data_IF_565111932331
#
_entry.id   IF_565111932331
#
_cell.length_a   1.000
_cell.length_b   1.000
_cell.length_c   1.000
_cell.angle_alpha   90.00
_cell.angle_beta   90.00
_cell.angle_gamma   90.00
#
_symmetry.space_group_name_H-M   'P 1'
#
loop_
_entity.id
_entity.type
_entity.pdbx_description
1 polymer ?
#
# COMPACT_ATOMS: atom_id res chain seq x y z
N UNK A 1 -5.94 1.18 -6.39
CA UNK A 1 -5.28 0.70 -7.16
C UNK A 1 -5.08 1.08 -8.68
N UNK A 2 -4.54 0.14 -9.28
CA UNK A 2 -5.24 -0.15 -11.22
C UNK A 2 -6.05 -0.80 -11.14
N UNK A 3 -6.59 -0.94 -11.23
CA UNK A 3 -8.44 -1.89 -12.11
C UNK A 3 -7.95 -3.35 -11.52
N UNK A 4 -6.83 -3.90 -12.62
CA UNK A 4 -6.46 -5.39 -12.75
C UNK A 4 -5.39 -5.83 -10.92
N UNK A 5 -5.16 -4.58 -10.05
CA UNK A 5 -4.58 -5.12 -8.97
C UNK A 5 -5.88 -4.56 -8.00
N UNK A 6 -7.09 -4.75 -8.06
CA UNK A 6 -8.05 -4.21 -6.61
C UNK A 6 -9.17 -5.02 -7.16
N UNK A 7 -9.71 -5.69 -5.79
CA UNK A 7 -10.83 -6.29 -5.68
C UNK A 7 -12.03 -5.05 -5.92
N UNK A 8 -12.62 -5.12 -7.18
CA UNK A 8 -14.14 -4.33 -7.31
C UNK A 8 -14.73 -4.35 -6.75
N UNK A 9 -15.16 -6.01 -5.88
CA UNK A 9 -16.50 -6.45 -5.22
C UNK A 9 -16.46 -6.31 -3.66
N UNK A 10 -15.18 -5.72 -3.36
CA UNK A 10 -15.03 -5.07 -1.76
C UNK A 10 -14.74 -3.36 -1.86
N UNK A 11 -15.74 -2.89 -2.31
CA UNK A 11 -15.33 -1.79 -1.82
C UNK A 11 -15.31 -0.82 -0.77
N UNK A 12 -15.89 -1.58 0.23
CA UNK A 12 -15.62 -1.15 2.03
C UNK A 12 -14.57 -1.83 2.14
N UNK A 13 -13.75 -2.22 1.98
CA UNK A 13 -12.39 -2.82 2.20
C UNK A 13 -11.56 -1.68 2.41
N UNK A 14 -10.66 -1.59 3.55
CA UNK A 14 -9.86 -0.57 3.99
C UNK A 14 -8.89 -1.78 4.68
N UNK A 15 -7.45 -0.86 4.53
CA UNK A 15 -5.86 -1.46 4.89
C UNK A 15 -5.22 -0.44 5.70
N UNK A 16 -4.56 -1.00 6.10
CA UNK A 16 -3.07 0.09 7.03
C UNK A 16 -1.98 0.01 6.19
N UNK A 17 -1.57 1.00 5.64
CA UNK A 17 -0.27 1.18 5.18
C UNK A 17 0.74 2.30 6.04
N UNK A 18 2.31 1.54 6.20
CA UNK A 18 3.58 2.84 6.57
C UNK A 18 3.80 3.85 5.45
N UNK A 19 3.31 3.52 4.20
CA UNK A 19 3.34 4.46 2.76
C UNK A 19 2.64 5.51 3.32
N UNK A 20 3.15 7.15 3.87
CA UNK A 20 2.17 8.03 3.58
C UNK A 20 1.66 8.05 1.87
N UNK A 21 0.31 7.80 1.47
CA UNK A 21 -0.09 8.16 0.32
C UNK A 21 -0.19 9.56 -0.16
N UNK A 22 -0.73 10.52 0.65
CA UNK A 22 -1.42 11.56 -0.05
C UNK A 22 -2.95 11.37 -0.53
N UNK A 23 -2.81 11.98 -1.79
CA UNK A 23 -3.76 12.54 -2.51
C UNK A 23 -5.14 12.11 -2.21
N UNK A 24 -5.64 13.62 -1.26
CA UNK A 24 -7.07 13.02 -0.20
C UNK A 24 -6.51 11.75 0.79
N UNK A 25 -6.48 13.20 2.24
CA UNK A 25 -5.74 12.38 3.41
C UNK A 25 -6.34 13.72 4.49
N UNK A 26 -6.36 13.16 5.79
CA UNK A 26 -6.73 13.46 6.80
C UNK A 26 -5.86 13.60 7.96
N UNK A 27 -5.56 15.01 8.62
CA UNK A 27 -4.60 14.75 9.47
C UNK A 27 -5.08 15.53 10.70
N UNK A 28 -4.82 14.73 12.12
CA UNK A 28 -5.50 15.21 13.08
C UNK A 28 -4.29 16.76 13.42
N UNK A 29 -5.13 17.80 14.28
CA UNK A 29 -4.71 18.79 14.54
C UNK A 29 -3.23 18.93 15.51
N UNK A 30 -2.89 17.84 16.37
CA UNK A 30 -2.25 17.78 17.21
C UNK A 30 -1.13 17.04 16.29
N UNK A 31 -1.23 16.45 15.30
CA UNK A 31 0.07 15.99 14.79
C UNK A 31 0.79 16.83 13.54
N UNK A 32 -0.22 17.98 12.94
CA UNK A 32 0.07 19.14 12.48
C UNK A 32 1.19 20.20 13.52
N UNK A 33 0.70 20.37 14.72
CA UNK A 33 1.24 21.19 15.83
C UNK A 33 2.80 20.73 15.68
N UNK A 34 2.74 18.90 15.34
CA UNK A 34 4.34 18.36 15.84
C UNK A 34 5.55 18.43 14.35
N UNK A 35 4.45 18.53 13.82
CA UNK A 35 5.22 18.85 11.86
C UNK A 35 5.66 20.03 11.79
N UNK A 36 5.19 20.97 12.24
CA UNK A 36 5.24 22.56 11.75
C UNK A 36 6.08 23.21 11.71
N UNK A 37 6.49 22.97 12.79
CA UNK A 37 8.06 23.22 13.82
C UNK A 37 9.01 22.67 12.87
N UNK A 38 9.07 21.80 11.81
CA UNK A 38 10.40 20.86 11.60
C UNK A 38 9.62 20.68 10.00
N UNK A 39 9.01 21.66 9.70
CA UNK A 39 8.06 21.11 8.12
C UNK A 39 9.23 21.92 7.05
N UNK A 40 9.36 20.73 6.01
CA UNK A 40 10.54 21.54 5.26
C UNK A 40 10.03 21.84 4.28
N UNK A 41 10.91 22.98 3.39
CA UNK A 41 11.13 24.22 2.75
C UNK A 41 10.69 23.19 1.39
N UNK A 42 10.96 21.88 0.63
CA UNK A 42 10.22 21.33 -0.29
C UNK A 42 10.18 19.64 -0.04
N UNK A 43 9.02 19.37 -0.83
CA UNK A 43 9.47 17.99 -1.01
C UNK A 43 8.38 17.59 0.29
N UNK A 44 7.28 18.05 0.89
CA UNK A 44 6.92 17.71 2.06
C UNK A 44 6.14 16.48 2.30
N UNK A 45 5.28 15.52 1.02
CA UNK A 45 5.09 14.34 0.77
C UNK A 45 6.33 13.31 0.86
N UNK A 46 7.02 13.49 0.74
CA UNK A 46 8.58 12.50 0.47
C UNK A 46 9.28 12.95 2.21
N UNK A 47 9.27 14.02 2.34
CA UNK A 47 9.81 13.78 3.73
C UNK A 47 8.74 13.27 5.04
N UNK A 48 7.23 13.06 4.32
CA UNK A 48 6.35 12.17 5.27
C UNK A 48 6.22 11.37 5.37
N UNK A 49 7.16 10.45 3.87
CA UNK A 49 7.31 9.10 3.81
C UNK A 49 8.58 8.67 4.88
N UNK A 50 9.43 9.62 5.11
CA UNK A 50 10.09 8.77 6.11
C UNK A 50 9.08 9.01 7.90
N UNK A 51 9.32 7.47 8.35
CA UNK A 51 8.99 6.92 9.76
C UNK A 51 9.81 8.19 11.02
N UNK A 52 10.82 8.44 10.42
CA UNK A 52 11.31 9.15 11.25
C UNK A 52 10.32 11.26 11.76
N UNK A 53 9.86 11.39 10.64
CA UNK A 53 9.33 12.32 10.96
C UNK A 53 7.58 11.87 11.30
N UNK A 54 7.34 10.82 11.01
CA UNK A 54 6.12 10.48 11.22
C UNK A 54 5.91 9.62 12.65
N UNK A 55 6.83 9.38 13.19
CA UNK A 55 6.69 8.62 14.42
C UNK A 55 6.21 7.21 14.13
N UNK A 56 6.84 6.55 12.92
CA UNK A 56 6.21 5.43 12.43
C UNK A 56 4.96 5.09 12.41
N UNK A 57 4.20 6.59 12.64
CA UNK A 57 2.51 6.26 12.36
C UNK A 57 2.14 5.69 10.87
N UNK A 58 1.18 4.91 10.98
CA UNK A 58 0.77 4.35 9.56
C UNK A 58 -0.65 4.91 9.43
N UNK A 59 -1.53 4.84 8.42
CA UNK A 59 -1.99 5.46 7.95
C UNK A 59 -3.30 4.47 7.30
N UNK A 60 -4.51 4.80 7.50
CA UNK A 60 -5.97 3.97 6.36
C UNK A 60 -5.85 4.21 5.26
N UNK A 61 -5.61 3.01 4.31
CA UNK A 61 -5.86 3.24 2.90
C UNK A 61 -6.99 2.27 2.26
N UNK A 62 -7.82 2.78 1.45
CA UNK A 62 -8.88 2.16 0.92
C UNK A 62 -8.17 1.00 -0.32
N UNK A 63 -8.82 -0.29 -0.08
CA UNK A 63 -9.05 -0.60 -1.80
C UNK A 63 -9.23 -0.38 -2.70
N UNK A 64 -10.08 0.30 -3.03
CA UNK A 64 -10.49 0.89 -4.06
C UNK A 64 -10.34 2.46 -3.96
N UNK A 65 -9.96 3.67 -4.87
CA UNK A 65 -9.64 4.99 -4.56
C UNK A 65 -11.15 6.06 -4.00
N UNK A 66 -10.73 6.58 -3.20
CA UNK A 66 -12.14 7.31 -3.24
C UNK A 66 -11.63 9.07 -3.71
N UNK A 67 -10.82 9.26 -4.39
CA UNK A 67 -10.21 10.43 -4.92
C UNK A 67 -9.58 10.02 -6.53
N UNK A 68 -9.54 10.66 -7.31
CA UNK A 68 -8.69 10.61 -8.87
C UNK A 68 -8.13 11.66 -8.90
N UNK A 69 -7.29 12.23 -9.89
CA UNK A 69 -6.02 12.58 -10.55
C UNK A 69 -6.35 13.05 -11.38
N UNK A 70 -7.39 14.23 -12.01
CA UNK A 70 -7.52 14.45 -13.95
C UNK A 70 -6.31 15.78 -14.00
N UNK A 71 -5.44 15.56 -12.95
CA UNK A 71 -4.37 16.78 -13.33
C UNK A 71 -3.41 16.37 -13.83
N UNK A 72 -3.27 16.54 -15.58
CA UNK A 72 -2.25 15.71 -16.41
C UNK A 72 -0.94 16.98 -16.58
N UNK A 73 -1.16 18.31 -16.03
CA UNK A 73 -0.34 18.90 -16.52
C UNK A 73 -0.49 19.86 -14.88
N UNK A 74 0.73 19.65 -14.22
CA UNK A 74 1.35 20.42 -12.70
C UNK A 74 3.03 20.29 -12.71
N UNK A 75 2.89 20.51 -11.50
CA UNK A 75 4.74 20.91 -11.38
C UNK A 75 5.36 19.65 -11.63
N UNK A 76 4.94 18.60 -11.34
CA UNK A 76 6.14 17.76 -11.98
C UNK A 76 6.20 17.41 -13.49
N UNK A 77 5.77 18.32 -14.49
CA UNK A 77 5.04 18.09 -15.58
C UNK A 77 4.87 16.76 -16.48
N UNK A 78 4.29 16.11 -15.30
CA UNK A 78 3.11 15.01 -15.87
C UNK A 78 3.85 13.72 -16.74
N UNK A 79 5.13 13.20 -15.54
CA UNK A 79 5.38 11.98 -16.00
C UNK A 79 4.56 11.06 -15.24
N UNK A 80 4.63 11.03 -14.28
CA UNK A 80 4.33 10.24 -12.95
C UNK A 80 2.73 10.36 -13.41
N UNK A 81 1.61 10.94 -13.94
CA UNK A 81 0.64 10.72 -14.14
C UNK A 81 0.35 10.34 -15.34
N UNK A 82 1.17 10.17 -16.53
CA UNK A 82 0.92 9.42 -17.39
C UNK A 82 0.93 8.06 -17.30
N UNK A 83 1.97 7.50 -16.02
CA UNK A 83 2.93 5.88 -16.05
C UNK A 83 1.64 5.20 -15.11
N UNK A 84 1.05 6.11 -14.17
CA UNK A 84 0.44 5.61 -13.00
C UNK A 84 -0.66 6.04 -12.77
N UNK A 85 -0.53 7.40 -11.93
CA UNK A 85 -1.86 8.33 -11.38
C UNK A 85 -2.97 7.93 -12.38
N UNK A 86 -3.18 8.44 -13.58
CA UNK A 86 -4.45 8.06 -14.89
C UNK A 86 -4.98 6.38 -14.81
N UNK A 87 -4.38 5.65 -13.83
CA UNK A 87 -5.15 4.22 -14.37
C UNK A 87 -5.62 3.54 -12.24
N UNK A 88 -5.62 4.93 -11.37
CA UNK A 88 -6.25 4.36 -10.16
C UNK A 88 -7.71 4.35 -10.48
N UNK A 89 -8.23 3.76 -10.23
CA UNK A 89 -9.57 3.42 -10.40
C UNK A 89 -10.27 4.20 -9.10
N UNK A 90 -11.21 5.25 -9.57
CA UNK A 90 -12.23 5.93 -8.76
C UNK A 90 -13.39 4.96 -8.10
N UNK A 91 -13.83 5.03 -7.13
CA UNK A 91 -14.91 4.59 -6.49
C UNK A 91 -16.13 5.08 -6.81
N UNK A 92 -16.99 3.71 -7.59
CA UNK A 92 -18.52 4.67 -7.95
C UNK A 92 -19.30 3.97 -6.79
N UNK A 93 -19.10 3.37 -6.24
CA UNK A 93 -19.76 2.79 -4.76
C UNK A 93 -20.07 3.27 -3.85
N UNK A 94 -21.58 4.09 -3.57
CA UNK A 94 -21.20 4.34 -1.73
C UNK A 94 -21.08 3.46 -0.97
N UNK A 95 -20.19 3.60 0.01
CA UNK A 95 -19.95 2.75 1.42
C UNK A 95 -20.17 3.74 2.67
N UNK A 96 -21.65 3.00 3.46
CA UNK A 96 -21.84 3.74 4.74
C UNK A 96 -20.74 3.32 6.54
N UNK A 97 -19.69 3.95 6.05
CA UNK A 97 -18.36 3.21 6.80
C UNK A 97 -18.83 3.78 8.30
N UNK A 98 -19.59 4.81 8.58
CA UNK A 98 -19.96 5.26 9.85
C UNK A 98 -21.30 4.06 10.44
N UNK A 99 -21.58 2.97 9.65
CA UNK A 99 -22.29 1.99 10.28
C UNK A 99 -21.63 0.77 10.16
N UNK A 100 -20.25 0.81 9.61
CA UNK A 100 -19.29 -0.84 9.51
C UNK A 100 -18.43 -0.69 11.13
N UNK A 101 -18.30 -1.87 11.53
CA UNK A 101 -17.58 -2.29 12.13
C UNK A 101 -15.87 -2.01 12.16
N UNK A 102 -15.32 -1.18 12.01
CA UNK A 102 -14.00 -0.86 11.89
C UNK A 102 -12.60 -0.66 12.71
N UNK A 103 -13.64 -1.60 13.61
CA UNK A 103 -12.42 -2.19 15.11
C UNK A 103 -11.33 -3.27 14.47
N UNK A 104 -11.27 -3.85 13.29
CA UNK A 104 -10.26 -4.36 13.03
C UNK A 104 -9.08 -3.84 12.18
N UNK A 105 -8.74 -2.37 11.81
CA UNK A 105 -7.92 -1.29 11.93
C UNK A 105 -7.22 -0.98 12.52
N UNK A 106 -7.80 -1.24 14.16
CA UNK A 106 -6.97 -0.93 14.92
C UNK A 106 -5.33 -1.58 15.67
N UNK A 107 -4.30 -0.84 15.31
CA UNK A 107 -2.88 -2.02 15.23
C UNK A 107 -2.97 -2.93 16.40
N UNK A 108 -3.60 -3.57 17.12
CA UNK A 108 -3.34 -4.38 17.93
C UNK A 108 -3.92 -5.76 16.82
N UNK A 109 -5.46 -5.45 16.56
CA UNK A 109 -5.93 -6.43 15.73
C UNK A 109 -5.41 -6.62 14.57
N UNK A 110 -5.36 -5.59 13.87
CA UNK A 110 -4.71 -5.78 12.04
C UNK A 110 -3.49 -6.19 12.10
N UNK A 111 -2.60 -6.33 13.03
CA UNK A 111 -1.61 -6.75 13.34
C UNK A 111 -1.13 -8.08 13.42
N UNK A 112 -1.97 -8.66 14.42
CA UNK A 112 -2.37 -10.19 14.90
C UNK A 112 -2.86 -10.63 13.49
N UNK A 113 -4.21 -10.42 13.16
CA UNK A 113 -4.79 -10.80 12.15
C UNK A 113 -4.02 -10.65 11.13
N UNK A 114 -3.55 -9.34 10.48
CA UNK A 114 -2.48 -9.85 9.33
C UNK A 114 -1.29 -10.52 9.23
N UNK A 115 -0.81 -10.88 10.34
CA UNK A 115 0.48 -11.97 10.45
C UNK A 115 0.21 -12.88 10.47
N UNK A 116 -1.02 -13.81 11.07
CA UNK A 116 -1.39 -14.88 11.03
C UNK A 116 -1.86 -15.58 9.64
N UNK A 117 -2.22 -14.41 9.22
CA UNK A 117 -3.82 -14.68 7.87
C UNK A 117 -2.00 -14.97 6.86
N UNK A 118 -1.22 -13.95 6.58
CA UNK A 118 0.01 -14.42 5.65
C UNK A 118 0.82 -15.46 6.21
N UNK A 119 0.76 -16.01 7.21
CA UNK A 119 1.98 -17.02 7.34
C UNK A 119 0.98 -18.28 7.12
N UNK A 120 -0.47 -18.09 7.33
CA UNK A 120 -0.95 -19.11 7.15
C UNK A 120 -1.70 -20.05 5.31
N UNK A 121 -0.96 -18.47 4.77
CA UNK A 121 -0.77 -18.89 2.94
C UNK A 121 -0.13 -19.87 2.50
N UNK A 122 -0.74 -20.49 1.14
CA UNK A 122 0.42 -20.89 0.60
C UNK A 122 1.28 -20.22 -0.50
N UNK A 123 2.78 -20.63 -0.37
CA UNK A 123 3.68 -20.03 -0.72
C UNK A 123 3.37 -20.19 -2.67
N UNK A 124 3.12 -18.80 -3.42
CA UNK A 124 3.36 -18.94 -4.72
C UNK A 124 4.12 -18.03 -5.33
N UNK A 125 4.51 -18.38 -6.85
CA UNK A 125 5.79 -17.39 -7.54
C UNK A 125 4.99 -16.29 -8.10
N UNK A 126 5.48 -15.21 -8.13
CA UNK A 126 5.00 -14.43 -9.10
C UNK A 126 4.71 -14.30 -10.39
N UNK A 127 5.13 -15.39 -11.30
CA UNK A 127 4.69 -16.36 -12.49
C UNK A 127 3.61 -16.90 -11.97
N UNK A 128 3.63 -17.47 -11.37
CA UNK A 128 2.40 -18.56 -11.39
C UNK A 128 0.73 -17.87 -10.89
N UNK A 129 1.16 -16.81 -10.08
CA UNK A 129 0.32 -16.18 -10.02
C UNK A 129 -0.08 -15.00 -11.33
N UNK A 130 0.74 -15.15 -11.76
CA UNK A 130 0.44 -14.01 -13.09
C UNK A 130 -0.15 -15.34 -14.57
N UNK A 131 -0.03 -16.45 -14.05
CA UNK A 131 -0.54 -17.44 -15.01
C UNK A 131 -1.84 -18.32 -14.64
N UNK A 132 -2.49 -17.50 -13.44
CA UNK A 132 -3.79 -17.58 -13.26
C UNK A 132 -3.95 -19.51 -12.40
N UNK A 133 -2.39 -19.90 -11.75
CA UNK A 133 -1.87 -20.97 -11.54
C UNK A 133 -2.91 -21.16 -10.00
N UNK A 134 -3.05 -22.67 -9.94
CA UNK A 134 -3.80 -23.30 -8.27
C UNK A 134 -5.10 -22.25 -7.80
N UNK A 135 -5.76 -23.03 -6.98
CA UNK A 135 -7.60 -22.90 -6.92
C UNK A 135 -7.23 -21.77 -5.71
N UNK A 136 -6.44 -21.59 -5.13
CA UNK A 136 -6.28 -21.04 -4.13
C UNK A 136 -6.90 -19.46 -3.86
N UNK A 137 -8.15 -19.12 -2.97
CA UNK A 137 -8.25 -17.57 -3.60
C UNK A 137 -7.48 -16.55 -2.83
N UNK A 138 -6.40 -16.42 -2.27
CA UNK A 138 -5.66 -16.08 -1.61
C UNK A 138 -3.98 -16.87 -1.14
N UNK A 139 -2.92 -16.01 -1.44
CA UNK A 139 -1.73 -16.63 -1.42
C UNK A 139 -0.46 -15.61 -0.75
N UNK A 140 0.46 -16.07 -0.79
CA UNK A 140 1.41 -15.16 -0.32
C UNK A 140 2.50 -15.42 -1.32
N UNK A 141 3.28 -14.24 -2.24
CA UNK A 141 4.42 -14.13 -2.78
C UNK A 141 5.36 -13.42 -1.62
N UNK A 142 6.43 -15.04 -1.48
CA UNK A 142 8.12 -13.78 -0.07
C UNK A 142 8.83 -13.00 -1.57
N UNK A 143 9.71 -12.41 -0.48
CA UNK A 143 10.66 -11.75 -0.95
C UNK A 143 11.54 -11.33 0.19
N UNK A 144 12.96 -12.07 -0.05
CA UNK A 144 14.31 -11.20 0.96
C UNK A 144 15.25 -10.32 0.81
N UNK A 145 15.00 -9.60 -0.31
CA UNK A 145 15.75 -8.34 -0.42
C UNK A 145 15.01 -7.50 -1.48
N UNK A 146 15.16 -5.52 -1.07
CA UNK A 146 14.95 -5.19 -2.07
C UNK A 146 14.98 -5.82 -3.39
N UNK A 147 16.18 -6.37 -4.54
CA UNK A 147 16.26 -6.90 -5.62
C UNK A 147 14.92 -7.82 -5.54
N UNK A 148 14.57 -8.62 -5.08
CA UNK A 148 13.65 -9.85 -5.24
C UNK A 148 12.87 -9.18 -4.86
N UNK A 149 12.09 -8.11 -3.97
CA UNK A 149 11.24 -7.49 -4.07
C UNK A 149 10.89 -7.07 -5.17
N UNK A 150 11.77 -6.16 -6.12
CA UNK A 150 11.59 -5.74 -7.38
C UNK A 150 11.20 -6.23 -8.62
N UNK A 151 12.01 -7.38 -8.19
CA UNK A 151 11.75 -8.34 -9.24
C UNK A 151 10.56 -9.10 -9.40
N UNK A 152 9.71 -9.38 -8.27
CA UNK A 152 8.15 -10.04 -7.76
C UNK A 152 7.30 -8.93 -8.37
N UNK A 153 7.37 -7.89 -7.84
CA UNK A 153 6.63 -6.41 -7.94
C UNK A 153 6.51 -5.66 -9.16
N UNK A 154 7.40 -5.75 -10.04
CA UNK A 154 7.62 -5.36 -11.75
C UNK A 154 6.30 -6.80 -11.98
N UNK A 155 7.02 -7.81 -11.82
CA UNK A 155 5.86 -9.26 -12.68
C UNK A 155 4.64 -9.04 -12.36
N UNK A 156 4.30 -8.54 -10.79
CA UNK A 156 2.34 -8.40 -10.63
C UNK A 156 2.33 -6.82 -10.67
N UNK A 157 3.09 -6.78 -11.95
CA UNK A 157 2.16 -5.19 -11.87
C UNK A 157 2.51 -3.81 -11.04
N UNK A 158 3.19 -4.31 -10.33
CA UNK A 158 2.94 -3.56 -9.12
C UNK A 158 4.12 -2.08 -8.74
N UNK A 159 3.65 -1.30 -8.56
CA UNK A 159 4.95 -0.10 -8.12
C UNK A 159 6.31 -0.66 -7.28
N UNK A 160 7.46 -0.81 -8.01
CA UNK A 160 8.67 -1.36 -7.36
C UNK A 160 10.00 -0.65 -6.95
N UNK A 161 9.02 0.66 -7.16
CA UNK A 161 9.83 1.86 -6.59
C UNK A 161 9.74 1.70 -4.70
N UNK A 162 11.02 2.42 -3.42
CA UNK A 162 11.04 2.72 -2.32
C UNK A 162 10.84 4.17 -2.15
N UNK A 163 10.24 4.35 -0.41
CA UNK A 163 10.96 5.78 -0.23
C UNK A 163 11.14 5.38 1.31
N UNK A 164 12.25 5.93 1.73
CA UNK A 164 12.92 5.61 2.93
C UNK A 164 13.17 3.90 3.71
N UNK A 165 13.17 3.13 2.31
CA UNK A 165 13.08 1.78 2.48
C UNK A 165 11.58 1.12 2.04
N UNK A 166 10.12 1.88 2.16
CA UNK A 166 9.06 1.57 2.41
C UNK A 166 8.61 1.31 1.21
N UNK A 167 8.19 0.26 0.52
CA UNK A 167 7.09 -0.03 -0.92
C UNK A 167 6.15 0.24 -0.82
N UNK A 168 5.43 0.83 -1.97
CA UNK A 168 4.58 1.73 -2.35
C UNK A 168 2.81 0.71 -1.61
N UNK A 169 1.98 1.56 -0.52
CA UNK A 169 0.73 0.95 -0.27
C UNK A 169 1.11 -0.15 1.06
N UNK A 170 2.63 -0.79 1.16
CA UNK A 170 3.24 -1.76 2.22
C UNK A 170 2.52 -1.72 3.56
N UNK A 171 2.39 -2.30 4.52
CA UNK A 171 2.48 -2.48 6.07
C UNK A 171 3.67 -4.01 6.51
N UNK A 172 4.21 -3.01 7.20
CA UNK A 172 5.42 -4.26 8.03
C UNK A 172 6.12 -4.73 6.53
N UNK A 173 6.76 -4.31 5.53
CA UNK A 173 6.76 -4.71 4.27
C UNK A 173 5.81 -5.55 3.21
N UNK A 174 4.77 -5.77 3.81
CA UNK A 174 3.84 -6.53 2.91
C UNK A 174 2.65 -5.52 2.16
N UNK A 175 2.83 -5.96 1.18
CA UNK A 175 2.11 -5.08 -0.29
C UNK A 175 1.06 -6.25 -0.55
N UNK A 176 -0.38 -5.88 -0.28
CA UNK A 176 -1.51 -6.71 -0.56
C UNK A 176 -2.34 -6.11 -1.92
N UNK A 177 -2.49 -7.06 -2.56
CA UNK A 177 -3.02 -6.60 -4.03
C UNK A 177 -4.32 -8.15 -4.82
N UNK A 178 -5.04 -7.47 -5.89
CA UNK A 178 -5.71 -8.32 -5.88
C UNK A 178 -5.54 -8.62 -7.46
N UNK A 179 -5.46 -10.19 -8.15
CA UNK A 179 -4.85 -10.47 -9.12
C UNK A 179 -5.51 -11.91 -9.49
N UNK A 180 -6.23 -11.24 -10.99
CA UNK A 180 -6.54 -12.43 -11.45
C UNK A 180 -7.86 -13.47 -10.31
N UNK A 181 -8.53 -13.07 -9.54
CA UNK A 181 -9.83 -13.14 -8.27
C UNK A 181 -8.97 -13.91 -7.61
N UNK A 182 -7.64 -13.01 -7.60
CA UNK A 182 -6.86 -14.06 -5.90
C UNK A 182 -5.86 -13.16 -5.47
N UNK A 183 -6.06 -13.12 -4.02
CA UNK A 183 -5.90 -12.03 -2.64
C UNK A 183 -4.23 -12.53 -2.90
N UNK A 184 -3.26 -11.29 -3.46
CA UNK A 184 -2.09 -11.60 -3.14
C UNK A 184 -0.85 -10.90 -2.23
N UNK A 185 -0.18 -11.51 -0.66
CA UNK A 185 0.35 -10.67 -0.18
C UNK A 185 1.81 -10.85 -0.70
N UNK A 186 2.30 -10.22 -1.45
CA UNK A 186 3.72 -9.87 -1.58
C UNK A 186 4.45 -9.40 0.13
N UNK A 187 4.81 -10.41 0.48
CA UNK A 187 5.59 -10.63 1.71
C UNK A 187 7.46 -10.66 1.78
N UNK A 188 7.78 -10.15 3.08
CA UNK A 188 8.94 -10.69 3.42
C UNK A 188 8.83 -11.86 3.98
N UNK A 189 9.90 -12.90 3.70
CA UNK A 189 10.10 -14.16 4.07
C UNK A 189 11.16 -13.74 5.16
N UNK A 190 11.25 -13.15 6.07
CA UNK A 190 11.89 -13.01 7.41
C UNK A 190 11.08 -12.37 7.96
N UNK A 191 11.55 -12.21 9.71
CA UNK A 191 11.01 -11.91 10.48
C UNK A 191 11.29 -10.64 10.24
N UNK A 192 9.80 -9.33 10.21
CA UNK A 192 9.95 -8.18 9.83
C UNK A 192 9.82 -7.40 11.42
N UNK A 193 10.52 -6.87 11.67
CA UNK A 193 11.00 -5.77 12.32
C UNK A 193 11.56 -4.60 11.94
N UNK A 194 12.19 -3.76 10.84
CA UNK A 194 11.97 -2.27 10.25
C UNK A 194 12.06 -2.47 9.42
N UNK A 195 12.02 -0.81 8.42
CA UNK A 195 12.22 -0.72 7.49
C UNK A 195 14.09 -0.62 7.34
N UNK A 196 14.66 -1.06 6.26
CA UNK A 196 15.72 -0.82 5.37
C UNK A 196 16.14 0.42 4.76
N UNK A 197 16.22 1.92 5.61
CA UNK A 197 16.17 2.94 4.59
C UNK A 197 17.67 2.80 3.16
N UNK A 198 18.30 1.70 2.98
CA UNK A 198 19.14 1.31 2.24
C UNK A 198 18.30 1.02 0.91
N UNK A 199 16.80 0.29 1.34
CA UNK A 199 16.28 0.06 -0.59
C UNK A 199 15.81 1.35 -0.43
N UNK A 200 16.59 1.97 -1.47
CA UNK A 200 15.77 3.19 -2.51
C UNK A 200 16.00 4.13 -1.97
#
# INVERSE_FOLDING_TARGET
GKKELIDQSRPELLHRTDFFPGLGWLLKRDTWLQLESKWPEAFFDDWLRDPQNTQGKACIRPEISRTYSFGKIGVSKGLFFDMHLRYMQLNMEYVGFTKLDLTYLLKENYDSSLTLLVESLPEMSPEDVMAGAGTELAVRVSYSSAKTYRRAAKKLGLMDDFRSGIPRTAYRGIVTCYIRNKRVYLAPSYEWTKYDPSWG
#
